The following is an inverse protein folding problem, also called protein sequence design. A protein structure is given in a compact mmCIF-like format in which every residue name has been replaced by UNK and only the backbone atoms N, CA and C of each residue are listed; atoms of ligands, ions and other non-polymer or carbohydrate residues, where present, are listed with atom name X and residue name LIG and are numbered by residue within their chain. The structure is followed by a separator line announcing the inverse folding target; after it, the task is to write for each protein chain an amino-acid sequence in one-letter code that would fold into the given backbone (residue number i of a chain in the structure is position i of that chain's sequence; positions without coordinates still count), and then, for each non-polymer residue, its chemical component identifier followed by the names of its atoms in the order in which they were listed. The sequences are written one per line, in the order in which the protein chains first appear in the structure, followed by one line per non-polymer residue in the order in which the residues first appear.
data_IF_039573130733
#
_entry.id   IF_039573130733
#
_cell.length_a   1.000
_cell.length_b   1.000
_cell.length_c   1.000
_cell.angle_alpha   90.00
_cell.angle_beta   90.00
_cell.angle_gamma   90.00
#
_symmetry.space_group_name_H-M   'P 1'
#
loop_
_entity.id
_entity.type
_entity.pdbx_description
1 polymer ?
#
# COMPACT_ATOMS: atom_id res chain seq x y z
N UNK A 1 -17.44 -12.61 62.36
CA UNK A 1 -18.94 -12.66 61.63
C UNK A 1 -19.07 -12.60 60.39
N UNK A 2 -18.34 -12.58 59.32
CA UNK A 2 -19.10 -14.32 58.60
C UNK A 2 -20.23 -13.17 58.18
N UNK A 3 -20.10 -12.91 56.55
CA UNK A 3 -20.52 -13.74 55.22
C UNK A 3 -20.07 -13.39 54.26
N UNK A 4 -19.71 -14.43 53.45
CA UNK A 4 -19.16 -14.09 51.99
C UNK A 4 -20.30 -14.63 50.52
N UNK A 5 -20.19 -13.60 49.67
CA UNK A 5 -21.12 -14.13 48.57
C UNK A 5 -20.14 -13.51 47.15
N UNK A 6 -18.93 -14.17 46.81
CA UNK A 6 -18.79 -14.31 45.40
C UNK A 6 -19.69 -14.50 44.53
N UNK A 7 -19.93 -13.40 43.44
CA UNK A 7 -20.44 -14.65 41.91
C UNK A 7 -20.35 -13.63 40.70
N UNK A 8 -18.89 -13.79 40.24
CA UNK A 8 -18.47 -13.75 38.68
C UNK A 8 -19.30 -14.84 38.01
N UNK A 9 -20.05 -13.93 36.99
CA UNK A 9 -20.74 -14.60 35.62
C UNK A 9 -20.03 -14.53 34.54
N UNK A 10 -19.24 -15.25 33.96
CA UNK A 10 -18.95 -15.38 32.57
C UNK A 10 -20.02 -16.18 31.63
N UNK A 11 -19.97 -15.74 30.58
CA UNK A 11 -20.77 -16.17 29.64
C UNK A 11 -20.26 -17.43 28.79
N UNK A 12 -20.31 -18.25 28.95
CA UNK A 12 -20.41 -19.35 27.97
C UNK A 12 -19.90 -19.34 26.77
N UNK A 13 -18.74 -20.32 26.74
CA UNK A 13 -17.86 -20.74 25.47
C UNK A 13 -18.99 -21.45 24.66
N UNK A 14 -19.29 -21.40 23.80
CA UNK A 14 -20.23 -22.57 22.73
C UNK A 14 -19.62 -24.16 22.64
N UNK A 15 -20.03 -24.82 22.89
CA UNK A 15 -19.47 -26.10 22.96
C UNK A 15 -20.03 -26.86 21.46
N UNK A 16 -19.23 -26.93 21.06
CA UNK A 16 -19.53 -27.82 19.48
C UNK A 16 -19.43 -29.27 19.95
N UNK A 17 -20.28 -30.33 19.22
CA UNK A 17 -20.70 -31.14 19.73
C UNK A 17 -19.00 -32.00 19.32
N UNK A 18 -18.61 -33.31 19.26
CA UNK A 18 -17.99 -33.71 18.96
C UNK A 18 -18.49 -34.94 17.40
N UNK A 19 -18.08 -34.87 16.50
CA UNK A 19 -18.56 -35.43 15.48
C UNK A 19 -17.94 -37.29 15.67
N UNK A 20 -19.04 -38.13 16.23
CA UNK A 20 -18.64 -39.13 16.15
C UNK A 20 -18.58 -39.75 14.69
N UNK A 21 -17.55 -40.43 14.45
CA UNK A 21 -17.08 -41.24 13.01
C UNK A 21 -17.09 -42.53 13.11
N UNK A 22 -18.18 -43.16 12.42
CA UNK A 22 -18.47 -44.51 12.42
C UNK A 22 -17.25 -45.07 12.17
N UNK A 23 -16.77 -46.15 12.44
CA UNK A 23 -15.53 -47.41 12.13
C UNK A 23 -16.05 -47.86 10.88
N UNK A 24 -15.12 -47.90 10.57
CA UNK A 24 -15.82 -49.32 8.67
C UNK A 24 -15.04 -50.61 9.96
N UNK A 25 -16.12 -51.17 9.84
CA UNK A 25 -16.07 -52.70 10.11
C UNK A 25 -16.07 -53.52 8.79
N UNK A 26 -14.42 -54.05 8.25
CA UNK A 26 -14.07 -54.44 7.42
C UNK A 26 -14.22 -56.64 8.08
N UNK A 27 -14.85 -57.17 7.47
CA UNK A 27 -15.02 -58.47 7.28
C UNK A 27 -14.18 -58.96 6.06
N UNK A 28 -13.88 -59.93 5.73
CA UNK A 28 -13.24 -60.71 4.60
C UNK A 28 -13.57 -61.31 3.71
N UNK A 29 -13.62 -61.04 2.13
CA UNK A 29 -13.31 -62.53 1.43
C UNK A 29 -13.72 -64.06 1.44
N UNK A 30 -14.54 -63.91 0.22
CA UNK A 30 -15.24 -65.30 -0.32
C UNK A 30 -15.17 -65.05 -1.68
N UNK A 31 -14.65 -66.04 -2.75
CA UNK A 31 -14.60 -65.82 -3.78
C UNK A 31 -16.33 -66.88 -4.70
N UNK A 32 -16.71 -66.17 -5.40
CA UNK A 32 -16.88 -67.52 -6.51
C UNK A 32 -17.99 -67.02 -7.53
N UNK A 33 -17.68 -67.24 -8.81
CA UNK A 33 -18.05 -67.26 -9.72
C UNK A 33 -19.35 -66.23 -10.50
N UNK A 34 -18.79 -65.78 -11.95
CA UNK A 34 -19.15 -65.51 -12.84
C UNK A 34 -20.33 -66.17 -13.33
N UNK A 35 -21.91 -65.06 -13.40
CA UNK A 35 -22.33 -65.94 -14.94
C UNK A 35 -22.41 -64.08 -15.54
N UNK A 36 -22.56 -64.02 -16.75
CA UNK A 36 -22.80 -62.93 -17.91
C UNK A 36 -24.48 -62.43 -17.93
N UNK A 37 -24.18 -60.94 -18.33
CA UNK A 37 -25.62 -60.42 -18.48
C UNK A 37 -26.70 -59.56 -17.55
N UNK A 38 -26.43 -58.31 -17.31
CA UNK A 38 -27.75 -57.60 -17.68
C UNK A 38 -26.96 -56.25 -17.66
N UNK A 39 -26.61 -55.62 -18.31
CA UNK A 39 -26.35 -53.90 -18.44
C UNK A 39 -27.29 -53.05 -17.79
N UNK A 40 -27.51 -53.35 -16.75
CA UNK A 40 -28.36 -52.14 -16.12
C UNK A 40 -28.56 -50.90 -16.35
N UNK A 41 -29.48 -50.39 -17.11
CA UNK A 41 -29.95 -49.26 -17.82
C UNK A 41 -29.91 -48.50 -16.46
N UNK A 42 -29.41 -47.38 -16.97
CA UNK A 42 -29.10 -46.54 -15.79
C UNK A 42 -30.45 -45.84 -14.99
N UNK A 43 -30.69 -46.15 -14.00
CA UNK A 43 -31.71 -45.67 -13.05
C UNK A 43 -31.54 -43.77 -12.87
N UNK A 44 -32.19 -42.89 -13.21
CA UNK A 44 -32.05 -41.48 -12.97
C UNK A 44 -31.36 -41.28 -11.41
N UNK A 45 -30.14 -40.82 -11.41
CA UNK A 45 -29.85 -39.70 -10.31
C UNK A 45 -29.78 -38.82 -10.16
N UNK A 46 -31.08 -38.45 -10.95
CA UNK A 46 -31.79 -37.07 -11.76
C UNK A 46 -32.01 -35.93 -10.20
N UNK A 47 -33.00 -37.01 -8.86
CA UNK A 47 -33.62 -36.45 -8.63
C UNK A 47 -33.15 -35.53 -6.84
N UNK A 48 -31.95 -36.77 -6.27
CA UNK A 48 -31.00 -36.36 -5.67
C UNK A 48 -29.81 -35.31 -5.70
N UNK A 49 -29.34 -35.68 -6.81
CA UNK A 49 -28.17 -34.89 -7.44
C UNK A 49 -28.76 -33.52 -8.14
N UNK A 50 -29.66 -33.23 -8.66
CA UNK A 50 -30.46 -32.00 -8.57
C UNK A 50 -31.06 -31.16 -7.33
N UNK A 51 -31.56 -31.73 -7.12
CA UNK A 51 -31.77 -31.60 -5.36
C UNK A 51 -30.57 -30.57 -4.83
N UNK A 52 -29.76 -31.76 -4.82
CA UNK A 52 -28.17 -31.53 -3.79
C UNK A 52 -27.75 -29.84 -4.90
N UNK A 53 -27.80 -30.09 -6.06
CA UNK A 53 -27.34 -28.87 -7.29
C UNK A 53 -27.65 -27.51 -6.77
N UNK A 54 -29.17 -27.94 -6.55
CA UNK A 54 -29.95 -26.58 -6.05
C UNK A 54 -30.03 -26.17 -4.53
N UNK A 55 -29.54 -26.94 -3.76
CA UNK A 55 -29.05 -26.62 -2.43
C UNK A 55 -27.80 -26.13 -2.39
N UNK A 56 -27.04 -26.28 -2.67
CA UNK A 56 -25.12 -25.98 -3.31
C UNK A 56 -25.12 -24.93 -3.55
N UNK A 57 -26.29 -24.61 -5.12
CA UNK A 57 -26.53 -23.33 -5.79
C UNK A 57 -27.40 -22.02 -4.84
N UNK A 58 -28.00 -22.38 -3.59
CA UNK A 58 -28.78 -21.75 -3.25
C UNK A 58 -27.76 -21.45 -1.88
N UNK A 59 -27.05 -22.22 -1.23
CA UNK A 59 -25.94 -21.99 -0.45
C UNK A 59 -24.73 -21.23 -0.58
N UNK A 60 -24.27 -21.44 -1.58
CA UNK A 60 -23.31 -20.41 -2.31
C UNK A 60 -23.90 -19.23 -2.86
N UNK A 61 -25.12 -18.95 -3.43
CA UNK A 61 -25.67 -17.08 -3.27
C UNK A 61 -25.67 -16.83 -1.87
N UNK A 62 -26.41 -17.80 -0.96
CA UNK A 62 -26.45 -16.70 1.02
C UNK A 62 -25.07 -16.59 0.99
N UNK A 63 -24.25 -17.06 0.80
CA UNK A 63 -22.31 -17.40 1.48
C UNK A 63 -22.08 -15.89 0.34
N UNK A 64 -22.13 -15.95 -0.73
CA UNK A 64 -22.29 -14.99 -1.39
C UNK A 64 -22.72 -13.46 -0.94
N UNK A 65 -23.74 -13.49 -0.72
CA UNK A 65 -24.72 -12.18 -0.06
C UNK A 65 -24.38 -11.64 0.86
N UNK A 66 -24.24 -12.86 2.07
CA UNK A 66 -23.11 -12.82 3.35
C UNK A 66 -22.26 -11.51 3.33
N UNK A 67 -21.46 -12.41 2.36
CA UNK A 67 -19.64 -12.01 2.24
C UNK A 67 -19.82 -10.37 1.59
N UNK A 68 -20.55 -10.35 0.68
CA UNK A 68 -21.16 -9.09 0.31
C UNK A 68 -21.76 -7.93 1.07
N UNK A 69 -22.26 -8.41 2.36
CA UNK A 69 -23.24 -7.83 3.33
C UNK A 69 -21.68 -7.45 4.50
N UNK A 70 -20.99 -8.44 4.57
CA UNK A 70 -19.69 -7.99 5.30
C UNK A 70 -18.85 -7.23 4.54
N UNK A 71 -18.68 -7.45 3.72
CA UNK A 71 -17.70 -6.25 2.96
C UNK A 71 -18.26 -4.94 3.20
N UNK A 72 -19.95 -4.68 2.83
CA UNK A 72 -20.38 -3.12 3.24
C UNK A 72 -20.37 -2.77 4.27
N UNK A 73 -20.75 -3.72 5.37
CA UNK A 73 -20.20 -3.18 6.58
C UNK A 73 -19.30 -2.85 7.23
N UNK A 74 -18.01 -3.37 6.84
CA UNK A 74 -16.88 -3.24 7.28
C UNK A 74 -16.44 -1.90 6.28
N UNK A 75 -17.18 -1.65 5.33
CA UNK A 75 -16.81 -0.23 4.62
C UNK A 75 -17.57 0.96 5.58
N UNK A 76 -18.35 0.51 5.72
CA UNK A 76 -19.50 1.62 6.28
C UNK A 76 -18.80 1.66 8.05
N UNK A 77 -18.00 0.86 8.77
CA UNK A 77 -17.95 0.88 9.86
C UNK A 77 -16.20 1.67 9.47
N UNK A 78 -15.56 1.73 7.96
CA UNK A 78 -14.31 2.68 7.88
C UNK A 78 -15.05 3.98 7.38
N UNK A 79 -15.69 4.19 7.00
CA UNK A 79 -16.46 5.53 6.70
C UNK A 79 -16.72 5.87 8.46
N UNK A 80 -17.54 5.52 9.00
CA UNK A 80 -17.97 6.10 10.57
C UNK A 80 -16.29 6.56 10.94
N UNK A 81 -15.72 5.69 10.89
CA UNK A 81 -14.28 6.04 12.02
C UNK A 81 -13.48 6.74 11.35
N UNK A 82 -13.53 7.04 10.00
CA UNK A 82 -12.82 8.14 9.31
C UNK A 82 -13.53 9.57 9.95
N UNK A 83 -15.26 9.76 9.94
CA UNK A 83 -15.54 10.96 10.34
C UNK A 83 -15.37 11.20 11.29
N UNK A 84 -15.24 9.97 12.60
CA UNK A 84 -15.35 10.25 13.83
C UNK A 84 -13.51 10.64 13.95
N UNK A 85 -13.01 10.53 13.22
CA UNK A 85 -11.60 10.63 13.69
C UNK A 85 -11.19 12.34 12.70
N UNK A 86 -11.66 12.26 11.90
CA UNK A 86 -11.93 14.21 12.14
C UNK A 86 -12.65 14.46 12.71
N UNK A 87 -13.83 14.82 13.86
CA UNK A 87 -14.02 15.21 14.62
C UNK A 87 -13.44 15.42 15.49
N UNK A 88 -13.02 14.56 16.26
CA UNK A 88 -11.61 14.18 17.12
C UNK A 88 -10.72 15.10 16.97
N UNK A 89 -10.14 15.25 16.15
CA UNK A 89 -8.75 16.45 15.24
C UNK A 89 -9.59 17.36 15.65
N UNK A 90 -10.59 17.95 14.56
CA UNK A 90 -11.41 19.18 15.61
C UNK A 90 -11.06 19.53 16.64
N UNK A 91 -11.52 18.43 17.63
CA UNK A 91 -12.12 18.90 18.69
C UNK A 91 -10.81 19.27 19.56
N UNK A 92 -9.38 17.85 19.52
CA UNK A 92 -8.57 17.78 19.34
C UNK A 92 -7.61 19.54 19.36
N UNK A 93 -7.57 20.05 17.84
CA UNK A 93 -6.71 21.66 17.81
C UNK A 93 -7.49 22.18 18.94
N UNK A 94 -9.03 22.34 19.07
CA UNK A 94 -9.34 23.61 20.22
C UNK A 94 -9.17 23.22 21.45
N UNK A 95 -8.75 22.02 22.17
CA UNK A 95 -8.75 21.72 23.31
C UNK A 95 -6.90 21.57 23.76
N UNK A 96 -6.52 21.33 22.73
CA UNK A 96 -4.99 21.04 23.10
C UNK A 96 -4.15 22.64 22.45
N UNK A 97 -4.75 23.47 22.51
CA UNK A 97 -3.84 24.51 22.03
C UNK A 97 -3.02 25.46 23.11
N UNK A 98 -1.68 25.34 22.52
CA UNK A 98 -0.53 26.07 24.00
C UNK A 98 -1.54 27.42 24.76
N UNK A 99 -1.17 26.94 26.19
CA UNK A 99 -2.11 27.74 26.90
C UNK A 99 -3.87 27.53 27.50
N UNK A 100 -4.23 26.18 26.58
CA UNK A 100 -5.36 25.65 27.67
C UNK A 100 -4.65 24.70 28.09
N UNK A 101 -5.30 24.20 29.39
CA UNK A 101 -5.06 23.31 30.27
C UNK A 101 -5.02 21.50 30.24
N UNK A 102 -4.79 21.55 28.87
CA UNK A 102 -4.68 20.28 28.54
C UNK A 102 -6.24 19.13 28.39
N UNK A 103 -6.97 20.31 28.43
CA UNK A 103 -8.76 19.66 28.38
C UNK A 103 -8.70 18.46 27.71
N UNK A 104 -8.05 18.07 26.64
CA UNK A 104 -7.86 17.10 25.75
C UNK A 104 -8.80 15.62 26.28
N UNK A 105 -7.67 15.29 27.41
CA UNK A 105 -7.33 14.09 28.76
C UNK A 105 -8.79 14.36 29.38
N UNK A 106 -9.24 15.33 29.99
CA UNK A 106 -10.63 15.04 30.17
C UNK A 106 -11.91 15.10 29.77
N UNK A 107 -11.92 15.76 28.71
CA UNK A 107 -12.71 15.65 27.35
C UNK A 107 -13.06 14.10 27.00
N UNK A 108 -12.18 13.73 27.00
CA UNK A 108 -12.23 12.17 25.92
C UNK A 108 -13.05 11.64 27.34
N UNK A 109 -11.94 11.46 29.01
CA UNK A 109 -12.54 10.35 30.15
C UNK A 109 -14.22 10.89 30.44
N UNK A 110 -15.01 11.78 30.64
CA UNK A 110 -16.07 12.25 30.30
C UNK A 110 -16.96 11.71 29.68
N UNK A 111 -16.17 11.63 27.96
CA UNK A 111 -17.33 11.14 26.62
C UNK A 111 -16.87 9.25 27.02
N UNK A 112 -16.04 8.74 27.98
CA UNK A 112 -15.69 7.51 28.14
C UNK A 112 -15.18 6.71 27.20
N UNK A 113 -13.92 7.69 26.39
CA UNK A 113 -13.27 7.26 25.00
C UNK A 113 -11.83 7.30 25.50
N UNK A 114 -11.37 6.05 25.15
CA UNK A 114 -9.79 5.75 25.54
C UNK A 114 -9.11 6.37 24.63
N UNK A 115 -7.88 6.88 25.28
CA UNK A 115 -6.89 8.09 25.09
C UNK A 115 -6.16 7.32 23.28
N UNK A 116 -6.28 6.10 23.76
CA UNK A 116 -5.13 5.54 22.79
C UNK A 116 -6.13 5.29 21.22
N UNK A 117 -7.74 5.05 21.33
CA UNK A 117 -8.24 4.80 20.51
C UNK A 117 -8.36 6.32 19.69
N UNK A 118 -8.91 7.58 20.51
CA UNK A 118 -8.89 8.99 20.38
C UNK A 118 -7.18 9.15 19.18
N UNK A 119 -6.54 9.03 20.17
CA UNK A 119 -5.44 9.45 19.47
C UNK A 119 -5.22 8.61 18.08
N UNK A 120 -5.20 7.64 18.34
CA UNK A 120 -5.30 6.75 16.39
C UNK A 120 -6.38 6.90 15.58
N UNK A 121 -7.54 7.20 16.07
CA UNK A 121 -8.15 7.59 14.83
C UNK A 121 -7.68 9.15 14.53
N UNK A 122 -7.21 10.08 15.31
CA UNK A 122 -6.68 11.77 14.87
C UNK A 122 -5.87 11.44 14.32
N UNK A 123 -4.48 10.25 14.23
CA UNK A 123 -3.48 10.43 13.56
C UNK A 123 -3.66 9.81 11.97
N UNK A 124 -4.71 8.52 12.32
CA UNK A 124 -5.20 8.16 10.97
C UNK A 124 -5.85 9.52 10.04
N UNK A 125 -6.34 10.32 10.71
CA UNK A 125 -7.21 11.59 9.54
C UNK A 125 -6.02 12.73 9.37
N UNK A 126 -4.88 12.94 10.07
CA UNK A 126 -3.93 13.46 10.11
C UNK A 126 -2.94 12.83 8.34
N UNK A 127 -2.94 11.75 8.67
CA UNK A 127 -1.82 10.87 7.80
C UNK A 127 -3.51 11.28 6.52
N UNK A 128 -4.25 10.80 6.63
CA UNK A 128 -4.99 10.98 4.71
C UNK A 128 -4.91 12.47 4.32
N UNK A 129 -4.81 13.55 5.37
CA UNK A 129 -4.57 14.76 4.87
C UNK A 129 -3.08 15.15 4.09
N UNK A 130 -2.06 14.44 4.72
CA UNK A 130 -1.08 14.42 4.09
C UNK A 130 -0.67 12.93 3.72
N UNK A 131 -0.79 12.39 2.31
CA UNK A 131 -0.95 11.33 1.65
C UNK A 131 0.58 11.05 1.35
N UNK A 132 1.40 12.23 1.27
CA UNK A 132 2.72 12.69 1.23
C UNK A 132 3.63 12.44 2.31
N UNK A 133 3.02 13.16 3.44
CA UNK A 133 3.81 13.08 4.45
C UNK A 133 5.01 12.25 5.00
N UNK A 134 5.04 11.42 4.82
CA UNK A 134 6.07 10.15 5.12
C UNK A 134 6.76 9.71 3.63
N UNK A 135 6.38 10.37 2.13
CA UNK A 135 6.90 10.47 1.34
C UNK A 135 8.03 11.39 0.88
N UNK A 136 9.34 11.10 0.56
CA UNK A 136 10.52 11.65 0.47
C UNK A 136 10.49 12.81 -1.01
N UNK A 137 9.40 14.17 -0.32
CA UNK A 137 8.89 14.70 -1.40
C UNK A 137 10.54 15.56 -2.51
N UNK A 138 11.21 15.36 -2.09
CA UNK A 138 12.57 15.42 -2.24
C UNK A 138 12.74 15.04 -4.09
N UNK A 139 12.99 15.94 -5.10
CA UNK A 139 13.06 15.27 -6.80
C UNK A 139 13.93 14.24 -6.80
N UNK A 140 13.79 12.92 -6.89
CA UNK A 140 14.59 11.83 -7.62
C UNK A 140 15.59 12.22 -8.09
N UNK A 141 16.98 13.10 -7.90
CA UNK A 141 18.09 13.24 -8.29
C UNK A 141 18.78 11.63 -9.01
N UNK A 142 19.19 12.26 -10.14
CA UNK A 142 19.50 10.84 -10.92
C UNK A 142 20.70 10.12 -9.71
N UNK A 143 20.50 8.76 -9.33
CA UNK A 143 21.64 8.46 -8.48
C UNK A 143 22.71 8.42 -8.58
N UNK A 144 23.33 8.67 -7.63
CA UNK A 144 24.41 8.79 -7.59
C UNK A 144 25.55 7.59 -7.97
N UNK A 145 26.84 7.84 -8.81
CA UNK A 145 27.33 6.13 -8.83
C UNK A 145 27.52 5.44 -7.91
N UNK A 146 27.97 6.63 -6.91
CA UNK A 146 28.25 5.52 -5.49
C UNK A 146 26.72 5.12 -4.77
N UNK A 147 25.38 5.78 -5.09
CA UNK A 147 24.62 5.00 -4.39
C UNK A 147 24.60 3.48 -5.10
N UNK A 148 24.21 3.98 -6.72
CA UNK A 148 23.89 2.92 -7.51
C UNK A 148 25.23 1.64 -6.91
N UNK A 149 26.36 2.11 -6.79
CA UNK A 149 27.07 0.80 -6.06
C UNK A 149 26.54 0.36 -4.82
N UNK A 150 26.47 1.04 -4.23
CA UNK A 150 25.85 0.62 -2.61
C UNK A 150 24.57 -0.29 -2.85
N UNK A 151 23.62 -0.06 -3.73
CA UNK A 151 22.44 -0.96 -4.04
C UNK A 151 23.14 -2.25 -4.52
N UNK A 152 23.80 -2.13 -5.44
CA UNK A 152 24.78 -3.37 -5.52
C UNK A 152 25.18 -4.22 -4.94
N UNK A 153 25.90 -3.85 -3.61
CA UNK A 153 26.66 -4.25 -2.73
C UNK A 153 25.53 -4.97 -2.14
N UNK A 154 24.95 -4.31 -1.48
CA UNK A 154 23.36 -5.25 -0.80
C UNK A 154 22.87 -5.99 -1.53
N UNK A 155 22.38 -6.09 -3.07
CA UNK A 155 22.11 -7.36 -3.50
C UNK A 155 22.95 -8.70 -4.51
N UNK A 156 23.95 -8.05 -4.42
CA UNK A 156 24.18 -8.98 -4.81
C UNK A 156 24.98 -9.67 -3.96
N UNK A 157 25.65 -10.04 -2.51
CA UNK A 157 25.71 -11.81 -1.65
C UNK A 157 24.19 -12.29 -1.81
N UNK A 158 22.70 -11.61 -1.38
CA UNK A 158 21.56 -12.42 -2.16
C UNK A 158 21.68 -12.98 -3.57
N UNK A 159 22.09 -12.30 -4.41
CA UNK A 159 22.15 -12.80 -6.00
C UNK A 159 23.08 -13.77 -5.80
N UNK A 160 24.26 -14.24 -5.62
CA UNK A 160 24.99 -15.42 -5.18
C UNK A 160 24.65 -16.35 -4.82
N UNK A 161 23.74 -16.32 -4.02
CA UNK A 161 23.19 -17.54 -2.87
C UNK A 161 21.91 -18.02 -3.65
N UNK A 162 21.24 -17.38 -4.34
CA UNK A 162 20.15 -17.69 -5.03
C UNK A 162 20.55 -17.91 -6.82
N UNK A 163 21.06 -17.62 -6.96
CA UNK A 163 22.17 -18.12 -8.72
C UNK A 163 23.35 -18.36 -8.93
N UNK A 164 23.09 -19.92 -7.95
CA UNK A 164 24.50 -20.64 -7.82
C UNK A 164 24.93 -20.89 -9.59
N UNK A 165 24.45 -21.02 -10.21
CA UNK A 165 24.87 -21.44 -11.68
C UNK A 165 24.96 -20.24 -12.75
N UNK A 166 26.07 -20.34 -13.59
CA UNK A 166 26.20 -19.45 -14.68
C UNK A 166 24.70 -19.26 -15.46
N UNK A 167 24.60 -20.50 -16.02
CA UNK A 167 23.10 -20.62 -16.83
C UNK A 167 22.05 -19.70 -16.33
N UNK A 168 21.97 -19.95 -14.56
CA UNK A 168 20.47 -18.85 -14.04
C UNK A 168 21.35 -17.50 -13.90
N UNK A 169 22.40 -17.51 -13.81
CA UNK A 169 22.89 -16.06 -13.75
C UNK A 169 22.57 -15.15 -14.51
N UNK A 170 23.01 -15.87 -16.26
CA UNK A 170 22.92 -15.32 -17.25
C UNK A 170 21.31 -15.16 -17.51
N UNK A 171 20.37 -16.02 -17.32
CA UNK A 171 19.13 -15.67 -17.57
C UNK A 171 18.49 -14.81 -16.60
N UNK A 172 19.07 -14.57 -15.05
CA UNK A 172 18.55 -13.56 -14.77
C UNK A 172 18.82 -12.11 -15.17
N UNK A 173 20.15 -12.00 -15.87
CA UNK A 173 20.79 -10.85 -16.69
C UNK A 173 19.70 -10.50 -17.34
N UNK A 174 19.33 -11.22 -18.71
CA UNK A 174 18.25 -11.36 -19.81
C UNK A 174 16.97 -10.92 -19.16
N UNK A 175 16.35 -11.20 -18.00
CA UNK A 175 15.36 -10.77 -17.39
C UNK A 175 15.24 -9.70 -17.07
N UNK A 176 16.33 -9.05 -16.15
CA UNK A 176 16.45 -7.81 -15.59
C UNK A 176 16.73 -6.66 -16.46
N UNK A 177 17.67 -7.20 -17.76
CA UNK A 177 17.90 -6.22 -19.29
C UNK A 177 16.39 -5.67 -19.69
N UNK A 178 15.57 -7.14 -19.64
CA UNK A 178 14.10 -7.03 -20.55
C UNK A 178 13.23 -5.84 -19.53
N UNK A 179 13.36 -6.35 -18.24
CA UNK A 179 12.53 -5.46 -17.46
C UNK A 179 13.08 -4.14 -16.86
N UNK A 180 14.85 -3.44 -17.25
CA UNK A 180 14.54 -2.08 -17.22
C UNK A 180 14.78 -1.68 -18.21
N UNK A 181 13.49 -2.41 -20.14
CA UNK A 181 13.58 -2.06 -21.00
C UNK A 181 15.23 -1.32 -21.54
N UNK A 182 16.12 -1.63 -21.36
CA UNK A 182 17.36 -1.37 -21.62
C UNK A 182 18.04 -2.46 -23.31
N UNK A 183 18.03 -1.32 -24.41
CA UNK A 183 19.37 -1.57 -25.43
C UNK A 183 19.95 -3.12 -25.60
N UNK A 184 19.39 -4.08 -25.23
CA UNK A 184 20.22 -5.37 -25.52
C UNK A 184 20.32 -5.99 -26.57
N UNK A 185 21.86 -6.46 -27.68
CA UNK A 185 21.99 -7.16 -28.63
C UNK A 185 21.68 -8.45 -27.79
N UNK A 186 21.09 -9.68 -28.38
CA UNK A 186 21.66 -10.95 -27.92
C UNK A 186 23.04 -11.76 -29.16
N UNK A 187 24.02 -11.97 -28.96
CA UNK A 187 24.59 -12.80 -30.10
C UNK A 187 25.03 -13.75 -29.57
N UNK A 188 25.49 -14.82 -30.52
CA UNK A 188 26.34 -16.16 -30.43
C UNK A 188 27.22 -16.35 -28.91
N UNK A 189 28.31 -15.10 -29.16
CA UNK A 189 28.74 -14.81 -28.05
C UNK A 189 28.38 -14.35 -26.44
N UNK A 190 27.52 -13.94 -26.83
CA UNK A 190 26.53 -13.56 -25.34
C UNK A 190 25.95 -12.30 -25.25
N UNK A 191 25.78 -11.75 -24.09
CA UNK A 191 25.10 -10.43 -24.57
C UNK A 191 25.51 -9.16 -24.63
N UNK A 192 25.36 -7.98 -25.30
CA UNK A 192 26.09 -6.91 -25.65
C UNK A 192 24.77 -5.45 -25.12
N UNK A 193 25.06 -4.84 -24.28
CA UNK A 193 24.50 -3.51 -23.61
C UNK A 193 24.99 -2.05 -25.01
N UNK A 194 23.97 -2.11 -25.30
CA UNK A 194 24.43 -0.72 -25.93
C UNK A 194 23.95 0.43 -24.73
N UNK A 195 25.54 1.50 -24.51
CA UNK A 195 25.44 2.12 -23.79
C UNK A 195 24.36 3.87 -23.55
N UNK A 196 23.93 4.13 -22.90
CA UNK A 196 22.80 4.82 -23.57
C UNK A 196 23.79 6.30 -23.72
N UNK A 197 23.28 6.81 -25.05
CA UNK A 197 24.58 8.30 -25.00
C UNK A 197 23.18 8.83 -24.41
N UNK A 198 23.68 9.52 -23.87
CA UNK A 198 22.86 11.25 -23.19
C UNK A 198 22.97 11.69 -24.42
N UNK A 199 21.87 12.01 -25.09
CA UNK A 199 21.41 12.75 -26.06
C UNK A 199 20.65 14.35 -25.60
N UNK A 200 21.74 15.30 -24.94
CA UNK A 200 21.43 16.87 -24.62
C UNK A 200 20.50 17.07 -25.73
N UNK A 201 19.31 17.03 -25.60
CA UNK A 201 18.18 18.17 -26.76
C UNK A 201 18.41 19.20 -26.12
N UNK A 202 18.74 19.77 -26.05
CA UNK A 202 18.77 21.27 -25.83
C UNK A 202 18.10 21.83 -27.22
N UNK A 203 16.81 22.00 -26.42
CA UNK A 203 15.69 22.03 -28.11
C UNK A 203 16.28 23.64 -28.35
N UNK A 204 17.47 23.81 -29.25
CA UNK A 204 17.13 25.35 -29.97
C UNK A 204 16.27 24.87 -30.67
N UNK A 205 15.03 25.70 -30.40
CA UNK A 205 14.07 26.61 -31.22
C UNK A 205 15.00 27.78 -31.31
N UNK A 206 14.93 28.14 -33.04
CA UNK A 206 14.94 29.30 -33.78
C UNK A 206 16.35 28.88 -34.77
N UNK A 207 15.48 28.62 -35.91
CA UNK A 207 15.58 29.28 -37.08
C UNK A 207 15.17 29.03 -38.33
N UNK A 208 14.78 30.23 -39.43
CA UNK A 208 13.79 29.19 -40.66
C UNK A 208 12.51 29.71 -40.29
N UNK A 209 11.36 30.53 -41.14
CA UNK A 209 11.91 31.55 -42.15
C UNK A 209 11.28 32.79 -42.38
N UNK A 210 11.81 33.41 -42.88
CA UNK A 210 11.67 35.04 -43.34
C UNK A 210 10.27 34.95 -43.86
N UNK A 211 9.83 36.26 -43.11
CA UNK A 211 9.33 37.57 -44.53
C UNK A 211 8.35 38.25 -43.76
N UNK A 212 8.76 39.34 -43.49
CA UNK A 212 7.82 40.36 -43.40
C UNK A 212 8.71 41.92 -42.73
N UNK A 213 8.83 42.70 -44.12
CA UNK A 213 9.22 44.03 -43.45
C UNK A 213 8.93 45.05 -42.64
N UNK A 214 9.40 46.28 -42.55
CA UNK A 214 9.20 47.74 -42.37
C UNK A 214 9.46 47.98 -40.79
N UNK A 215 10.68 48.84 -40.95
CA UNK A 215 10.63 49.99 -39.91
C UNK A 215 10.50 50.07 -38.24
N UNK A 216 11.80 50.17 -37.92
CA UNK A 216 12.43 51.52 -37.38
C UNK A 216 13.97 51.75 -36.90
N UNK A 217 13.87 52.81 -36.99
CA UNK A 217 15.64 53.10 -37.16
C UNK A 217 16.14 53.53 -35.51
N UNK A 218 17.69 53.47 -35.22
CA UNK A 218 18.13 54.24 -34.62
C UNK A 218 19.26 53.90 -33.14
N UNK A 219 20.25 53.51 -33.14
CA UNK A 219 21.46 52.86 -32.13
C UNK A 219 21.22 54.66 -31.93
N UNK A 220 22.00 55.21 -30.80
CA UNK A 220 23.35 54.50 -29.73
C UNK A 220 23.22 54.78 -28.34
N UNK A 221 24.65 53.68 -28.22
CA UNK A 221 24.97 53.73 -26.92
C UNK A 221 25.74 54.77 -26.20
N UNK A 222 26.62 54.89 -25.16
CA UNK A 222 27.31 54.27 -24.05
C UNK A 222 26.73 54.70 -22.63
N UNK A 223 27.59 54.29 -21.76
CA UNK A 223 29.05 55.29 -20.96
C UNK A 223 28.31 55.75 -19.41
N UNK A 224 28.18 55.50 -17.96
CA UNK A 224 29.60 54.72 -17.07
C UNK A 224 29.49 55.26 -15.52
N UNK A 225 30.28 53.82 -14.89
CA UNK A 225 30.48 54.06 -13.74
C UNK A 225 29.52 54.87 -12.39
N UNK A 226 29.05 55.29 -11.16
CA UNK A 226 30.56 54.59 -10.40
C UNK A 226 29.85 53.99 -8.89
N UNK A 227 30.77 53.91 -7.92
CA UNK A 227 30.11 53.06 -6.73
C UNK A 227 29.89 53.70 -5.49
N UNK A 228 30.36 54.02 -3.82
CA UNK A 228 29.09 53.78 -3.25
C UNK A 228 29.19 54.62 -2.30
N UNK A 229 27.89 54.40 -1.22
CA UNK A 229 28.38 54.65 0.14
C UNK A 229 27.02 54.24 1.69
N UNK A 230 28.27 54.45 2.52
CA UNK A 230 27.40 54.07 3.77
C UNK A 230 26.55 54.44 4.25
N UNK A 231 25.48 53.92 5.10
CA UNK A 231 24.97 54.99 6.19
C UNK A 231 24.51 53.95 7.64
N UNK A 232 25.33 54.20 8.84
CA UNK A 232 25.43 53.59 9.90
C UNK A 232 24.37 54.01 10.67
N UNK A 233 23.80 53.69 11.83
CA UNK A 233 23.67 54.23 13.52
C UNK A 233 21.64 54.74 13.08
N UNK A 234 21.18 53.65 13.95
CA UNK A 234 21.24 54.07 15.69
C UNK A 234 20.02 53.20 16.76
N UNK A 235 20.99 53.28 17.80
CA UNK A 235 20.00 52.28 18.53
C UNK A 235 18.45 53.05 19.20
N UNK A 236 17.50 52.35 19.31
CA UNK A 236 17.30 52.85 20.69
C UNK A 236 16.24 51.42 21.82
N UNK A 237 17.21 51.50 22.92
CA UNK A 237 16.77 50.85 23.89
C UNK A 237 15.45 51.57 24.66
N UNK A 238 14.07 51.22 24.94
CA UNK A 238 13.43 51.26 25.95
C UNK A 238 13.21 50.02 26.91
N UNK A 239 13.53 50.35 28.10
CA UNK A 239 13.44 49.62 28.99
C UNK A 239 11.65 50.54 29.86
N UNK A 240 11.18 49.70 31.12
CA UNK A 240 10.20 50.06 31.97
C UNK A 240 8.67 50.02 31.66
N UNK A 241 8.11 49.50 32.15
CA UNK A 241 7.74 49.00 33.68
C UNK A 241 6.40 48.07 33.36
#
# INVERSE_FOLDING_TARGET
MTEATDQSQTPAVSKFPPIEIPAAEIPPEAATETPESQTPEPEPPAQDETALTEQIAQLWRLHADYKGSIKNQTENLRSLRSELGKKLSEMKQLLARPGCAGGWSAYLREHRIPRATADRLVTKHERSLNPNGNRLTESITEPTESEIQNLFDKIAPKLRRVLPTPASAYRFVELLVSSLALECRVSEEGLTMVKPSQKTEVVETMQEAQDKAVQSPAEPVPVVADAPAECDGESMEISVA
#
